data_IF_178381164740
#
_entry.id   IF_178381164740
#
_cell.length_a   1.000
_cell.length_b   1.000
_cell.length_c   1.000
_cell.angle_alpha   90.00
_cell.angle_beta   90.00
_cell.angle_gamma   90.00
#
_symmetry.space_group_name_H-M   'P 1'
#
loop_
_entity.id
_entity.type
_entity.pdbx_description
1 polymer ?
#
# COMPACT_ATOMS: atom_id res chain seq x y z
N UNK A 1 -16.14 29.95 14.87
CA UNK A 1 -16.39 28.40 15.15
C UNK A 1 -17.00 27.66 14.18
N UNK A 2 -16.46 27.18 13.05
CA UNK A 2 -17.12 26.26 12.31
C UNK A 2 -16.01 26.01 11.53
N UNK A 3 -15.05 24.69 11.29
CA UNK A 3 -14.66 24.09 10.44
C UNK A 3 -15.08 22.40 10.26
N UNK A 4 -16.33 22.59 8.97
CA UNK A 4 -16.87 21.55 8.77
C UNK A 4 -16.40 21.82 7.27
N UNK A 5 -15.59 21.24 6.65
CA UNK A 5 -14.42 20.92 5.32
C UNK A 5 -14.34 19.39 5.76
N UNK A 6 -14.97 18.82 5.11
CA UNK A 6 -14.99 17.26 4.58
C UNK A 6 -14.39 16.98 3.32
N UNK A 7 -12.79 17.44 2.89
CA UNK A 7 -12.57 16.94 1.69
C UNK A 7 -12.43 15.34 2.34
N UNK A 8 -13.32 14.62 1.57
CA UNK A 8 -13.83 14.03 0.62
C UNK A 8 -12.04 14.14 -0.84
N UNK A 9 -11.26 13.22 -0.42
CA UNK A 9 -9.90 13.28 -1.54
C UNK A 9 -9.31 11.80 -0.97
N UNK A 10 -9.20 10.83 -2.18
CA UNK A 10 -9.11 9.32 -2.21
C UNK A 10 -8.11 8.62 -0.31
N UNK A 11 -9.40 8.10 0.54
CA UNK A 11 -9.59 7.18 1.08
C UNK A 11 -8.03 7.13 1.38
N UNK A 12 -7.14 7.34 2.65
CA UNK A 12 -6.00 6.70 2.87
C UNK A 12 -6.37 4.92 3.22
N UNK A 13 -7.50 4.65 3.26
CA UNK A 13 -8.39 3.57 3.20
C UNK A 13 -7.47 2.32 1.95
N UNK A 14 -7.34 3.23 0.95
CA UNK A 14 -7.11 2.27 -0.14
C UNK A 14 -6.04 1.86 0.17
N UNK A 15 -5.23 2.10 0.66
CA UNK A 15 -3.45 2.20 0.61
C UNK A 15 -3.29 1.00 1.80
N UNK A 16 -4.32 1.29 2.94
CA UNK A 16 -4.18 1.07 4.32
C UNK A 16 -4.70 -0.47 4.85
N UNK A 17 -4.26 -1.34 3.90
CA UNK A 17 -4.64 -2.91 3.41
C UNK A 17 -3.55 -3.96 4.63
N UNK A 18 -2.40 -3.27 3.77
CA UNK A 18 -1.54 -4.45 3.03
C UNK A 18 -0.09 -4.71 4.20
N UNK A 19 0.17 -4.59 5.43
CA UNK A 19 1.34 -4.58 5.93
C UNK A 19 1.34 -5.03 7.34
N UNK A 20 2.62 -6.24 7.59
CA UNK A 20 3.33 -6.01 8.67
C UNK A 20 4.49 -7.64 8.65
N UNK A 21 5.38 -8.02 9.50
CA UNK A 21 6.64 -7.84 9.79
C UNK A 21 7.52 -9.50 9.54
N UNK A 22 7.84 -9.86 8.70
CA UNK A 22 8.76 -11.09 8.24
C UNK A 22 9.59 -11.80 7.36
N UNK A 23 10.55 -11.00 7.10
CA UNK A 23 11.64 -11.94 6.01
C UNK A 23 11.58 -13.41 5.73
N UNK A 24 11.33 -14.25 4.80
CA UNK A 24 12.49 -14.97 4.33
C UNK A 24 11.75 -15.55 3.07
N UNK A 25 12.39 -15.32 2.22
CA UNK A 25 12.24 -16.78 0.79
C UNK A 25 11.08 -16.79 0.22
N UNK A 26 10.73 -16.13 -1.24
CA UNK A 26 9.75 -16.05 -1.80
C UNK A 26 8.63 -16.66 -2.07
N UNK A 27 7.75 -15.86 -1.11
CA UNK A 27 6.60 -15.72 -0.87
C UNK A 27 5.98 -14.63 -1.92
N UNK A 28 5.30 -14.37 -3.04
CA UNK A 28 4.45 -13.09 -3.24
C UNK A 28 3.87 -12.42 -2.42
N UNK A 29 3.47 -12.82 -1.24
CA UNK A 29 2.56 -11.92 -0.16
C UNK A 29 3.75 -10.97 0.53
N UNK A 30 4.85 -11.65 0.77
CA UNK A 30 5.84 -10.62 1.69
C UNK A 30 6.67 -10.29 0.59
N UNK A 31 6.80 -10.34 -0.36
CA UNK A 31 7.40 -9.32 -1.83
C UNK A 31 6.22 -7.93 -1.53
N UNK A 32 5.50 -8.58 -1.72
CA UNK A 32 3.98 -7.20 -2.03
C UNK A 32 4.26 -6.39 -0.81
N UNK A 33 4.40 -6.93 0.64
CA UNK A 33 4.33 -6.48 1.86
C UNK A 33 5.49 -5.80 2.16
N UNK A 34 6.69 -6.40 1.36
CA UNK A 34 7.85 -5.51 1.41
C UNK A 34 7.86 -4.06 0.76
N UNK A 35 7.39 -4.69 -0.45
CA UNK A 35 7.60 -3.56 -1.22
C UNK A 35 6.39 -2.41 -1.01
N UNK A 36 5.39 -2.50 -0.66
CA UNK A 36 4.63 -1.55 0.20
C UNK A 36 5.29 -0.84 1.03
N UNK A 37 5.62 -1.67 2.33
CA UNK A 37 6.26 -0.88 3.33
C UNK A 37 7.81 0.05 2.60
N UNK A 38 7.91 -0.31 1.79
CA UNK A 38 9.33 0.53 1.23
C UNK A 38 8.77 1.85 0.44
N UNK A 39 7.67 1.67 -0.34
CA UNK A 39 6.60 3.06 -0.60
C UNK A 39 6.20 4.01 0.31
N UNK A 40 5.80 3.06 1.44
CA UNK A 40 5.14 4.29 2.64
C UNK A 40 6.62 5.22 3.11
N UNK A 41 8.08 4.50 3.36
CA UNK A 41 9.20 4.71 4.14
C UNK A 41 9.37 6.23 3.24
N UNK A 42 9.57 5.73 1.79
CA UNK A 42 10.15 6.95 0.54
C UNK A 42 8.80 7.80 1.06
N UNK A 43 7.29 7.72 0.91
CA UNK A 43 6.81 8.45 0.66
C UNK A 43 6.39 9.32 2.02
N UNK A 44 6.90 9.15 2.88
CA UNK A 44 7.03 9.34 4.20
C UNK A 44 8.49 10.37 4.43
N UNK A 45 9.51 10.32 3.92
CA UNK A 45 10.34 11.22 3.60
C UNK A 45 9.84 12.77 3.65
N UNK A 46 8.76 12.86 3.10
CA UNK A 46 8.18 14.04 2.40
C UNK A 46 6.90 14.50 3.91
N UNK A 47 6.66 13.51 4.97
CA UNK A 47 5.63 13.99 6.03
C UNK A 47 5.24 14.83 5.64
N UNK A 48 5.49 16.23 5.75
CA UNK A 48 4.66 17.56 5.60
C UNK A 48 4.31 17.71 4.29
N UNK A 49 4.53 17.47 3.66
CA UNK A 49 3.72 17.66 2.15
C UNK A 49 2.33 16.59 2.23
N UNK A 50 2.97 15.32 3.39
CA UNK A 50 1.74 14.69 3.43
C UNK A 50 0.82 14.96 5.06
N UNK A 51 0.79 16.22 5.89
CA UNK A 51 0.56 16.75 6.37
C UNK A 51 0.57 16.37 7.53
N UNK A 52 1.23 15.35 7.79
CA UNK A 52 1.70 15.04 9.20
C UNK A 52 3.02 15.42 9.66
N UNK A 53 3.71 15.41 11.34
CA UNK A 53 4.28 16.19 12.04
C UNK A 53 5.56 15.61 11.71
N UNK A 54 5.85 14.65 11.33
CA UNK A 54 6.94 13.72 11.14
C UNK A 54 7.14 12.64 10.34
N UNK A 55 7.96 11.91 10.07
CA UNK A 55 8.21 10.35 9.33
C UNK A 55 7.86 9.54 10.06
N UNK A 56 7.96 9.51 11.30
CA UNK A 56 7.27 8.52 12.64
C UNK A 56 6.19 8.07 12.73
N UNK A 57 5.18 9.74 12.56
CA UNK A 57 3.76 9.42 12.26
C UNK A 57 3.03 9.00 11.09
N UNK A 58 3.65 9.85 10.08
CA UNK A 58 3.32 9.25 8.53
C UNK A 58 3.38 7.92 8.57
N UNK A 59 4.49 7.08 9.03
CA UNK A 59 4.57 5.68 8.69
C UNK A 59 3.70 5.14 9.55
N UNK A 60 3.67 5.05 10.97
CA UNK A 60 2.52 4.64 12.21
C UNK A 60 1.56 4.88 11.23
N UNK A 61 0.75 5.75 10.76
CA UNK A 61 -0.61 6.44 10.06
C UNK A 61 -0.82 5.37 8.81
N UNK A 62 0.35 5.07 8.18
CA UNK A 62 0.36 4.25 7.11
C UNK A 62 0.62 2.45 6.83
N UNK A 63 1.48 2.40 8.01
CA UNK A 63 1.64 1.08 8.34
C UNK A 63 0.76 0.28 9.33
N UNK A 64 -0.30 1.42 9.59
CA UNK A 64 -1.00 0.30 10.62
C UNK A 64 -1.68 -1.53 10.10
N UNK A 65 -0.84 -2.07 10.85
CA UNK A 65 0.00 -3.67 10.46
C UNK A 65 -1.13 -4.74 10.87
N UNK A 66 -1.41 -5.92 9.78
CA UNK A 66 -1.74 -6.77 10.34
C UNK A 66 -0.83 -7.32 11.23
N UNK A 67 -1.82 -7.88 12.15
CA UNK A 67 -1.41 -8.86 13.38
C UNK A 67 -0.66 -9.75 12.50
N UNK A 68 -0.07 -10.46 13.44
CA UNK A 68 1.06 -11.74 12.89
C UNK A 68 -0.46 -13.14 12.52
N UNK A 69 -1.39 -12.80 13.11
CA UNK A 69 -2.47 -13.88 12.43
C UNK A 69 -2.55 -13.26 11.38
N UNK A 70 -3.16 -12.57 11.63
CA UNK A 70 -3.61 -11.84 9.59
C UNK A 70 -2.89 -12.28 8.72
N UNK A 71 -1.41 -11.53 9.13
CA UNK A 71 -0.16 -11.94 7.87
C UNK A 71 0.03 -13.45 7.56
N UNK A 72 -0.26 -13.92 9.15
CA UNK A 72 -0.05 -15.93 8.18
C UNK A 72 -1.26 -16.54 7.46
N UNK A 73 -2.68 -15.46 8.10
CA UNK A 73 -3.73 -16.15 7.11
C UNK A 73 -3.25 -15.62 5.76
N UNK A 74 -3.00 -14.05 5.93
CA UNK A 74 -2.76 -13.37 4.09
C UNK A 74 -1.58 -14.01 3.47
N UNK A 75 -0.63 -15.09 3.65
CA UNK A 75 0.63 -15.75 3.58
C UNK A 75 0.08 -17.46 2.94
N UNK A 76 -0.98 -17.71 3.85
CA UNK A 76 -1.48 -19.06 3.31
C UNK A 76 -2.38 -19.31 1.96
N UNK A 77 -3.28 -17.48 2.40
CA UNK A 77 -3.90 -17.39 0.84
C UNK A 77 -3.37 -17.52 0.01
N UNK A 78 -2.01 -16.62 -0.15
CA UNK A 78 -1.12 -16.24 -1.51
C UNK A 78 -0.40 -17.89 -1.62
N UNK A 79 -0.58 -18.31 -1.24
CA UNK A 79 0.24 -19.86 -1.14
C UNK A 79 -0.78 -20.81 -2.05
N UNK A 80 -1.93 -20.79 -1.03
CA UNK A 80 -3.13 -21.64 -2.12
C UNK A 80 -3.65 -20.88 -3.35
N UNK A 81 -3.44 -19.77 -3.97
CA UNK A 81 -4.36 -19.07 -4.40
C UNK A 81 -3.15 -18.21 -5.70
N UNK A 82 -1.82 -18.72 -5.39
CA UNK A 82 -0.72 -18.05 -6.10
C UNK A 82 -1.07 -17.98 -7.73
N UNK A 83 -1.27 -18.47 -8.39
CA UNK A 83 -1.65 -18.34 -9.95
C UNK A 83 -2.40 -17.46 -10.05
N UNK A 84 -3.57 -17.55 -9.24
CA UNK A 84 -5.23 -16.58 -9.70
C UNK A 84 -4.65 -15.08 -8.94
N UNK A 85 -3.59 -14.56 -8.19
CA UNK A 85 -3.02 -14.08 -7.98
C UNK A 85 -1.82 -13.39 -8.11
N UNK A 86 -1.06 -14.28 -8.73
CA UNK A 86 0.33 -13.50 -9.52
C UNK A 86 0.10 -12.65 -10.21
N UNK A 87 -0.75 -12.01 -11.17
CA UNK A 87 -0.60 -11.28 -12.56
C UNK A 87 -1.39 -9.81 -11.77
N UNK A 88 -2.23 -10.35 -10.60
CA UNK A 88 -2.66 -8.99 -9.55
C UNK A 88 -1.13 -8.35 -8.83
N UNK A 89 -0.85 -9.56 -8.38
CA UNK A 89 0.29 -8.82 -7.46
C UNK A 89 1.33 -8.40 -8.10
N UNK A 90 2.37 -9.06 -9.55
CA UNK A 90 2.90 -8.45 -10.13
C UNK A 90 2.64 -6.88 -10.43
N UNK A 91 1.69 -7.03 -11.10
CA UNK A 91 0.76 -5.27 -11.43
C UNK A 91 0.94 -4.58 -10.72
N UNK A 92 0.76 -4.96 -9.43
CA UNK A 92 0.58 -3.86 -8.33
C UNK A 92 1.96 -3.29 -7.32
N UNK A 93 3.32 -4.87 -7.64
CA UNK A 93 4.89 -4.54 -7.49
C UNK A 93 4.94 -3.61 -8.97
N UNK A 94 4.71 -3.80 -9.94
CA UNK A 94 4.79 -3.04 -11.12
C UNK A 94 5.06 -1.37 -10.35
N UNK A 95 3.57 -1.00 -10.04
CA UNK A 95 2.68 0.17 -9.64
C UNK A 95 3.48 1.12 -8.43
N UNK A 96 4.12 0.36 -7.33
CA UNK A 96 4.73 0.40 -6.54
C UNK A 96 5.93 1.09 -6.56
N UNK A 97 6.86 0.39 -7.57
CA UNK A 97 8.12 1.00 -7.86
C UNK A 97 7.98 1.90 -8.49
N UNK A 98 7.21 2.17 -9.35
CA UNK A 98 6.68 3.53 -10.53
C UNK A 98 6.30 4.45 -9.82
N UNK A 99 5.68 4.37 -8.49
CA UNK A 99 5.29 5.12 -7.26
C UNK A 99 6.57 5.74 -6.74
N UNK A 100 7.71 4.79 -6.00
CA UNK A 100 8.90 5.43 -5.66
C UNK A 100 9.60 5.66 -6.33
N UNK A 101 10.10 5.41 -7.54
CA UNK A 101 10.99 6.18 -8.78
C UNK A 101 9.94 7.82 -9.46
N UNK A 102 8.24 7.88 -8.92
CA UNK A 102 7.98 9.32 -8.85
C UNK A 102 8.54 9.93 -8.23
N UNK A 103 8.47 9.83 -7.02
CA UNK A 103 8.39 10.34 -5.40
C UNK A 103 9.95 10.54 -5.53
N UNK A 104 11.09 9.55 -6.02
CA UNK A 104 12.01 10.11 -6.02
C UNK A 104 12.28 11.48 -6.74
N UNK A 105 11.82 11.54 -7.67
CA UNK A 105 11.72 12.77 -8.91
C UNK A 105 11.20 13.56 -8.31
N UNK A 106 10.67 13.68 -7.06
CA UNK A 106 9.53 14.87 -6.87
C UNK A 106 10.78 15.88 -6.09
N UNK A 107 11.73 17.19 -6.66
CA UNK A 107 11.95 17.70 -5.87
C UNK A 107 11.49 18.24 -4.50
N UNK A 108 12.20 18.68 -3.84
CA UNK A 108 11.99 19.28 -2.37
C UNK A 108 10.68 19.22 -1.66
N UNK A 109 10.25 17.66 -1.70
CA UNK A 109 8.88 17.47 -1.43
C UNK A 109 7.82 18.31 -1.76
N UNK A 110 7.71 18.55 -2.94
CA UNK A 110 6.78 19.37 -3.64
C UNK A 110 5.17 18.56 -3.19
N UNK A 111 4.26 19.37 -2.52
CA UNK A 111 3.21 18.71 -2.29
C UNK A 111 2.26 18.20 -3.39
N UNK A 112 2.56 18.92 -4.72
CA UNK A 112 1.46 18.54 -5.53
C UNK A 112 2.22 17.37 -6.51
N UNK A 113 3.44 17.70 -6.59
CA UNK A 113 4.23 16.27 -7.18
C UNK A 113 4.34 15.14 -5.85
N UNK A 114 4.05 15.11 -4.46
CA UNK A 114 4.07 14.09 -4.21
C UNK A 114 2.67 13.53 -4.20
N UNK A 115 1.97 14.16 -4.29
CA UNK A 115 0.06 13.72 -4.25
C UNK A 115 -0.20 13.58 -5.30
N UNK A 116 0.43 13.83 -6.48
CA UNK A 116 0.53 13.22 -8.13
C UNK A 116 0.98 12.12 -7.90
N UNK A 117 2.24 11.65 -7.59
CA UNK A 117 2.69 10.44 -7.72
C UNK A 117 1.77 9.03 -6.69
N UNK A 118 1.61 9.93 -5.56
CA UNK A 118 0.25 8.77 -4.42
C UNK A 118 -0.77 8.35 -5.35
N UNK A 119 -1.73 9.56 -6.17
CA UNK A 119 -2.59 9.57 -6.92
C UNK A 119 -2.67 8.39 -8.43
N UNK A 120 -1.41 8.61 -8.98
CA UNK A 120 -0.20 7.67 -10.23
C UNK A 120 -0.23 5.91 -9.70
N UNK A 121 0.04 6.22 -8.36
CA UNK A 121 0.05 4.46 -7.56
C UNK A 121 -1.19 4.19 -7.24
N UNK A 122 -2.56 5.24 -7.19
CA UNK A 122 -3.70 4.11 -6.83
C UNK A 122 -4.70 4.41 -7.72
N UNK A 123 -4.30 4.77 -8.79
CA UNK A 123 -4.76 4.71 -9.85
C UNK A 123 -4.35 3.46 -10.80
N UNK A 124 -3.22 3.17 -11.22
CA UNK A 124 -2.69 2.03 -11.42
C UNK A 124 -2.96 0.84 -10.32
N UNK A 125 -3.05 0.79 -9.12
CA UNK A 125 -3.34 -0.56 -8.87
C UNK A 125 -4.98 -0.69 -8.81
N UNK A 126 -5.80 0.27 -9.20
CA UNK A 126 -6.88 0.27 -9.73
C UNK A 126 -7.08 -0.69 -11.15
N UNK A 127 -6.26 -0.37 -12.04
CA UNK A 127 -6.32 -1.19 -13.22
C UNK A 127 -5.39 -2.17 -13.29
N UNK A 128 -5.67 -3.14 -12.42
CA UNK A 128 -4.46 -4.28 -11.70
C UNK A 128 -5.72 -4.97 -12.23
N UNK A 129 -5.27 -6.29 -12.93
CA UNK A 129 -6.43 -7.67 -12.47
C UNK A 129 -6.99 -7.53 -11.75
N UNK A 130 -8.66 -7.78 -11.97
CA UNK A 130 -9.18 -8.54 -10.81
C UNK A 130 -8.93 -9.41 -10.51
N UNK A 131 -8.83 -10.57 -9.40
CA UNK A 131 -8.52 -11.74 -8.51
C UNK A 131 -10.11 -12.07 -8.71
N UNK A 132 -10.47 -13.84 -8.68
CA UNK A 132 -11.27 -13.99 -8.57
C UNK A 132 -12.27 -13.80 -7.65
N UNK A 133 -13.48 -13.60 -7.21
CA UNK A 133 -14.12 -13.71 -6.11
C UNK A 133 -14.16 -14.35 -4.69
N UNK A 134 -13.68 -15.78 -5.19
CA UNK A 134 -12.99 -16.87 -3.88
C UNK A 134 -11.88 -16.51 -3.37
N UNK A 135 -10.74 -15.89 -4.26
CA UNK A 135 -9.81 -15.25 -3.68
C UNK A 135 -9.64 -14.06 -2.81
N UNK A 136 -10.73 -13.01 -3.45
CA UNK A 136 -11.54 -11.74 -2.69
C UNK A 136 -11.76 -12.23 -1.41
N UNK A 137 -12.44 -13.06 -1.63
CA UNK A 137 -13.34 -13.70 -0.11
C UNK A 137 -12.67 -14.71 1.07
N UNK A 138 -11.46 -15.02 0.31
CA UNK A 138 -10.58 -15.33 0.88
C UNK A 138 -9.58 -14.64 1.80
N UNK A 139 -8.91 -13.23 0.88
CA UNK A 139 -8.28 -12.11 1.77
C UNK A 139 -9.22 -11.65 3.00
N UNK A 140 -10.45 -11.59 2.40
CA UNK A 140 -11.04 -10.63 3.30
C UNK A 140 -10.95 -11.16 4.70
N UNK A 141 -11.87 -12.51 4.41
CA UNK A 141 -11.70 -13.34 5.35
C UNK A 141 -10.08 -13.39 6.82
N UNK A 142 -9.13 -12.67 6.31
CA UNK A 142 -8.21 -12.69 6.76
C UNK A 142 -8.18 -11.45 7.55
N UNK A 143 -9.15 -10.75 7.46
CA UNK A 143 -8.72 -8.68 7.91
C UNK A 143 -10.45 -8.70 8.50
N UNK A 144 -10.90 -8.90 9.55
CA UNK A 144 -12.26 -8.90 9.95
C UNK A 144 -12.38 -7.57 10.72
#
# INVERSE_FOLDING_TARGET
MNKTVRTTGLSAALLLALLGCGSSTSNPFGQLDGAQNAAISDACQCFTALEYSNAAECEAALEDSYTATERACLEEVYRTYNAELAPNTACRLAALDVGVDCLNDVVDCNATGVQTCIGDVGDAFTECPAIPQAVEDALDACTP
#
